data_IF_255328314658
#
_entry.id   IF_255328314658
#
_cell.length_a   1.000
_cell.length_b   1.000
_cell.length_c   1.000
_cell.angle_alpha   90.00
_cell.angle_beta   90.00
_cell.angle_gamma   90.00
#
_symmetry.space_group_name_H-M   'P 1'
#
loop_
_entity.id
_entity.type
_entity.pdbx_description
1 polymer ?
#
# COMPACT_ATOMS: atom_id res chain seq x y z
N UNK A 1 -18.56 -1.19 27.69
CA UNK A 1 -19.31 -0.75 27.07
C UNK A 1 -19.44 -1.20 25.74
N UNK A 2 -20.72 -2.27 25.69
CA UNK A 2 -20.80 -3.12 24.49
C UNK A 2 -21.44 -1.90 23.15
N UNK A 3 -20.88 -1.74 22.12
CA UNK A 3 -21.15 -0.81 21.12
C UNK A 3 -20.48 -2.09 19.64
N UNK A 4 -21.40 -2.96 19.46
CA UNK A 4 -21.09 -2.86 18.10
C UNK A 4 -20.86 -4.22 17.40
N UNK A 5 -21.96 -5.46 18.23
CA UNK A 5 -22.41 -6.63 17.77
C UNK A 5 -23.60 -6.86 16.70
N UNK A 6 -23.28 -6.48 15.72
CA UNK A 6 -24.24 -6.90 14.40
C UNK A 6 -24.44 -8.51 14.81
N UNK A 7 -25.37 -8.74 14.25
CA UNK A 7 -26.03 -9.77 14.81
C UNK A 7 -25.18 -11.06 13.90
N UNK A 8 -24.30 -11.86 14.20
CA UNK A 8 -23.43 -12.49 13.45
C UNK A 8 -22.29 -12.54 13.98
N UNK A 9 -21.82 -13.63 14.94
CA UNK A 9 -20.60 -13.26 16.23
C UNK A 9 -19.01 -13.58 15.41
N UNK A 10 -18.78 -12.16 14.56
CA UNK A 10 -18.04 -11.78 13.74
C UNK A 10 -17.26 -9.92 14.61
N UNK A 11 -16.43 -10.12 14.51
CA UNK A 11 -15.64 -9.08 14.77
C UNK A 11 -14.59 -8.54 13.49
N UNK A 12 -14.71 -6.74 13.52
CA UNK A 12 -13.60 -6.33 12.62
C UNK A 12 -12.62 -6.34 13.47
N UNK A 13 -11.54 -6.41 12.58
CA UNK A 13 -9.74 -6.48 12.80
C UNK A 13 -9.23 -5.30 12.05
N UNK A 14 -9.09 -4.10 12.97
CA UNK A 14 -7.69 -2.77 12.45
C UNK A 14 -6.66 -3.37 12.68
N UNK A 15 -5.34 -3.01 11.58
CA UNK A 15 -4.49 -2.80 11.61
C UNK A 15 -3.45 -2.08 11.65
N UNK A 16 -2.40 -2.07 12.40
CA UNK A 16 -1.33 -0.41 12.08
C UNK A 16 -0.72 -0.43 10.83
N UNK A 17 -0.89 -1.26 9.82
CA UNK A 17 -0.82 -1.11 8.28
C UNK A 17 -1.70 -0.90 7.48
N UNK A 18 -2.24 -1.24 7.39
CA UNK A 18 -3.85 -1.34 6.47
C UNK A 18 -4.89 -0.60 7.30
N UNK A 19 -4.95 -0.34 8.31
CA UNK A 19 -6.24 -0.06 8.88
C UNK A 19 -7.18 -1.12 9.00
N UNK A 20 -8.32 -0.87 8.41
CA UNK A 20 -9.46 -1.54 8.55
C UNK A 20 -9.69 -2.74 7.29
N UNK A 21 -9.80 -3.96 8.10
CA UNK A 21 -9.89 -5.20 7.17
C UNK A 21 -10.65 -5.41 6.67
N UNK A 22 -11.04 -5.35 5.35
CA UNK A 22 -12.33 -5.83 4.48
C UNK A 22 -12.94 -7.45 5.15
N UNK A 23 -12.12 -8.24 5.54
CA UNK A 23 -12.68 -9.20 6.20
C UNK A 23 -12.59 -9.36 7.79
N UNK A 24 -14.10 -9.44 8.01
CA UNK A 24 -14.36 -10.09 9.61
C UNK A 24 -14.13 -11.27 9.52
N UNK A 25 -13.55 -11.22 11.44
CA UNK A 25 -13.18 -12.23 11.96
C UNK A 25 -13.99 -13.10 12.57
N UNK A 26 -14.24 -14.55 12.91
CA UNK A 26 -15.04 -15.13 13.11
C UNK A 26 -14.56 -15.01 15.13
N UNK A 27 -15.86 -15.01 15.81
CA UNK A 27 -15.25 -14.80 17.19
C UNK A 27 -14.03 -16.15 17.55
N UNK A 28 -14.07 -17.12 17.18
CA UNK A 28 -13.41 -18.01 17.47
C UNK A 28 -11.97 -17.92 17.14
N UNK A 29 -11.64 -17.07 16.23
CA UNK A 29 -10.42 -15.98 15.78
C UNK A 29 -9.67 -15.57 17.44
N UNK A 30 -10.50 -15.10 18.24
CA UNK A 30 -10.34 -14.56 19.52
C UNK A 30 -9.20 -15.13 20.32
N UNK A 31 -9.49 -16.64 20.18
CA UNK A 31 -8.96 -17.89 20.71
C UNK A 31 -7.36 -17.96 20.46
N UNK A 32 -7.07 -17.28 19.38
CA UNK A 32 -5.34 -17.26 19.03
C UNK A 32 -4.43 -15.85 19.89
N UNK A 33 -5.73 -14.77 20.18
CA UNK A 33 -5.43 -13.44 20.93
C UNK A 33 -5.50 -13.33 22.34
N UNK A 34 -3.82 -12.48 22.87
CA UNK A 34 -4.30 -12.51 24.29
C UNK A 34 -5.14 -10.66 24.52
N UNK A 35 -5.78 -10.66 25.44
CA UNK A 35 -6.15 -9.03 25.93
C UNK A 35 -5.29 -8.47 26.49
N UNK A 36 -4.56 -7.83 26.31
CA UNK A 36 -3.45 -6.76 26.84
C UNK A 36 -4.31 -5.56 27.04
N UNK A 37 -3.75 -4.64 28.27
CA UNK A 37 -3.61 -3.18 28.63
C UNK A 37 -4.02 -2.60 27.77
N UNK A 38 -4.14 -1.38 27.70
CA UNK A 38 -4.37 -0.10 26.56
C UNK A 38 -2.86 0.35 26.47
N UNK A 39 -2.40 0.82 27.31
CA UNK A 39 -1.52 1.41 27.35
C UNK A 39 0.00 0.16 26.90
N UNK A 40 0.08 -0.98 27.29
CA UNK A 40 0.85 -1.75 26.29
C UNK A 40 0.88 -1.63 24.93
N UNK A 41 -0.96 -2.33 24.37
CA UNK A 41 -1.59 -1.77 23.08
C UNK A 41 -1.01 -0.73 21.99
N UNK A 42 -1.07 0.26 22.87
CA UNK A 42 -0.53 1.84 21.88
C UNK A 42 0.86 1.42 21.54
N UNK A 43 1.75 1.12 22.72
CA UNK A 43 3.33 1.20 22.69
C UNK A 43 3.67 -0.31 21.45
N UNK A 44 2.78 -1.57 21.60
CA UNK A 44 3.06 -2.02 20.33
C UNK A 44 2.51 -1.79 19.12
N UNK A 45 0.96 -0.95 19.19
CA UNK A 45 0.87 -0.56 17.72
C UNK A 45 1.58 0.30 17.29
N UNK A 46 2.17 1.38 18.13
CA UNK A 46 2.85 2.40 17.46
C UNK A 46 4.34 1.93 17.04
N UNK A 47 5.01 1.11 17.56
CA UNK A 47 5.84 0.30 16.91
C UNK A 47 6.14 -0.07 15.47
N UNK A 48 4.48 -1.36 15.49
CA UNK A 48 3.77 -1.83 13.84
C UNK A 48 3.86 -0.53 13.17
N UNK A 49 2.90 0.57 13.60
CA UNK A 49 2.56 1.32 12.99
C UNK A 49 4.32 2.30 12.19
N UNK A 50 4.64 2.55 12.55
CA UNK A 50 6.22 3.42 12.71
C UNK A 50 6.76 1.96 11.73
N UNK A 51 6.90 0.77 11.78
CA UNK A 51 8.04 -0.30 11.05
C UNK A 51 7.30 -0.69 9.85
N UNK A 52 5.90 -0.40 9.95
CA UNK A 52 5.77 -0.89 8.54
C UNK A 52 5.23 0.75 7.36
N UNK A 53 5.79 1.91 7.86
CA UNK A 53 6.10 2.88 7.05
C UNK A 53 7.14 2.64 6.04
N UNK A 54 7.72 1.86 6.47
CA UNK A 54 9.19 1.43 5.38
C UNK A 54 9.27 0.21 5.12
N UNK A 55 9.19 -0.62 6.11
CA UNK A 55 9.69 -2.32 6.26
C UNK A 55 7.96 -3.09 6.24
N UNK A 56 8.33 -4.08 4.55
CA UNK A 56 7.26 -5.21 4.78
C UNK A 56 7.27 -5.49 5.96
N UNK A 57 5.59 -6.48 5.63
CA UNK A 57 5.66 -7.49 6.91
C UNK A 57 5.11 -8.62 6.36
N UNK A 58 6.21 -9.05 5.79
CA UNK A 58 6.85 -10.56 5.59
C UNK A 58 7.69 -10.99 7.01
N UNK A 59 7.10 -11.63 7.68
CA UNK A 59 7.67 -13.14 9.00
C UNK A 59 9.11 -13.60 8.44
N UNK A 60 9.50 -13.47 7.35
CA UNK A 60 10.87 -14.41 7.13
C UNK A 60 11.58 -13.24 5.67
N UNK A 61 12.55 -12.73 6.28
CA UNK A 61 13.23 -11.71 4.89
C UNK A 61 13.54 -12.69 3.88
N UNK A 62 13.55 -14.27 4.02
CA UNK A 62 14.31 -15.09 3.12
C UNK A 62 13.20 -15.18 1.81
N UNK A 63 11.80 -15.25 2.22
CA UNK A 63 10.70 -14.69 1.35
C UNK A 63 10.55 -13.55 0.41
N UNK A 64 11.04 -12.88 1.20
CA UNK A 64 11.12 -11.16 0.78
C UNK A 64 11.73 -11.07 -0.47
N UNK A 65 10.97 -9.92 -1.83
CA UNK A 65 11.73 -9.52 -3.02
C UNK A 65 12.85 -8.54 -2.53
N UNK A 66 13.26 -8.18 -1.60
CA UNK A 66 13.89 -6.67 -1.12
C UNK A 66 13.56 -5.68 -1.22
N UNK A 67 14.58 -4.92 -1.59
CA UNK A 67 13.17 -3.38 -1.78
C UNK A 67 12.39 -3.07 -2.71
N UNK A 68 12.29 -3.81 -3.57
CA UNK A 68 11.38 -3.66 -4.05
C UNK A 68 9.76 -4.06 -3.63
N UNK A 69 9.82 -4.99 -2.05
CA UNK A 69 8.66 -5.64 -1.35
C UNK A 69 7.53 -4.34 -1.19
N UNK A 70 6.27 -4.25 -1.67
CA UNK A 70 5.36 -3.53 -1.50
C UNK A 70 4.32 -4.24 -0.26
N UNK A 71 4.46 -5.45 -0.13
CA UNK A 71 4.14 -6.05 0.94
C UNK A 71 3.96 -5.81 2.58
N UNK A 72 2.68 -5.61 2.75
CA UNK A 72 1.96 -5.24 3.79
C UNK A 72 2.46 -3.86 4.39
N UNK A 73 3.50 -2.97 3.34
CA UNK A 73 4.10 -2.05 3.56
C UNK A 73 2.75 -0.87 3.90
N UNK A 74 2.43 0.34 5.13
CA UNK A 74 1.60 1.45 4.96
C UNK A 74 1.97 2.41 3.94
N UNK A 75 2.99 2.71 3.78
CA UNK A 75 3.70 3.67 2.53
C UNK A 75 3.92 2.84 1.67
N UNK A 76 3.06 3.47 0.14
CA UNK A 76 3.42 2.57 -0.96
C UNK A 76 3.83 3.96 -2.16
N UNK A 77 4.93 3.79 -3.18
CA UNK A 77 5.12 4.89 -4.02
C UNK A 77 4.91 3.91 -4.73
N UNK A 78 3.90 4.90 -5.93
CA UNK A 78 3.64 5.01 -7.47
C UNK A 78 4.51 5.77 -8.20
N UNK A 79 4.73 5.33 -9.38
CA UNK A 79 5.14 6.18 -10.16
C UNK A 79 4.22 7.03 -11.43
N UNK A 80 3.65 7.92 -11.52
CA UNK A 80 2.95 8.41 -12.52
C UNK A 80 3.02 9.24 -13.30
N UNK A 81 3.50 8.94 -14.38
CA UNK A 81 3.55 9.75 -15.81
C UNK A 81 2.26 10.96 -16.08
N UNK A 82 2.81 12.11 -16.27
CA UNK A 82 1.22 12.98 -16.44
C UNK A 82 1.79 14.01 -17.68
N UNK A 83 0.96 14.94 -18.17
CA UNK A 83 1.43 16.05 -19.42
C UNK A 83 1.19 15.29 -20.44
N UNK A 84 2.28 15.89 -21.17
CA UNK A 84 2.25 15.26 -22.59
C UNK A 84 2.81 14.13 -22.98
N UNK A 85 1.96 13.09 -22.50
CA UNK A 85 2.19 11.89 -22.56
C UNK A 85 2.30 11.19 -24.04
N UNK A 86 1.73 11.74 -25.11
CA UNK A 86 1.28 11.65 -26.46
C UNK A 86 3.29 11.38 -27.48
N UNK A 87 3.30 12.55 -26.94
CA UNK A 87 4.93 13.19 -27.42
C UNK A 87 6.69 12.00 -26.98
N UNK A 88 6.18 10.86 -25.99
CA UNK A 88 6.96 9.88 -25.82
C UNK A 88 6.38 8.88 -25.74
N UNK A 89 5.25 8.64 -26.70
CA UNK A 89 4.23 7.27 -26.84
C UNK A 89 4.99 6.26 -27.25
N UNK A 90 5.75 6.15 -27.99
CA UNK A 90 6.22 5.15 -28.40
C UNK A 90 7.90 4.52 -28.10
N UNK A 91 8.35 5.56 -27.38
CA UNK A 91 9.30 5.29 -25.89
C UNK A 91 8.66 4.73 -24.92
N UNK A 92 7.22 5.10 -24.18
CA UNK A 92 6.99 4.27 -23.26
C UNK A 92 6.39 2.73 -23.43
N UNK A 93 5.73 2.94 -24.60
CA UNK A 93 5.28 1.47 -24.76
C UNK A 93 6.35 0.35 -25.32
N UNK A 94 7.37 0.76 -25.66
CA UNK A 94 8.72 -0.10 -25.25
C UNK A 94 9.43 -0.36 -24.46
N UNK A 95 9.21 0.13 -23.44
CA UNK A 95 9.41 0.33 -21.78
C UNK A 95 8.74 -0.55 -21.15
N UNK A 96 7.11 -0.73 -21.22
CA UNK A 96 6.54 -1.33 -20.40
C UNK A 96 5.15 -2.06 -21.29
N UNK A 97 5.38 -3.60 -20.63
CA UNK A 97 4.26 -4.81 -20.71
C UNK A 97 3.02 -4.25 -21.64
N UNK A 98 2.50 -3.48 -20.45
CA UNK A 98 1.21 -3.09 -20.04
C UNK A 98 0.89 -1.54 -19.62
N UNK A 99 0.01 -0.88 -20.07
CA UNK A 99 -0.39 0.56 -19.84
C UNK A 99 -1.57 0.61 -19.33
N UNK A 100 -1.39 1.38 -17.73
CA UNK A 100 -2.61 1.46 -16.59
C UNK A 100 -2.72 3.18 -16.81
N UNK A 101 -3.92 3.75 -17.27
CA UNK A 101 -4.62 4.90 -17.30
C UNK A 101 -4.84 5.07 -15.55
N UNK A 102 -4.53 6.03 -15.12
CA UNK A 102 -4.85 5.78 -13.20
C UNK A 102 -5.52 7.31 -13.18
N UNK A 103 -6.25 7.58 -12.35
CA UNK A 103 -6.76 8.36 -11.78
C UNK A 103 -6.66 8.87 -10.21
N UNK A 104 -6.10 9.64 -9.82
CA UNK A 104 -5.68 10.00 -8.28
C UNK A 104 -6.61 11.00 -8.24
N UNK A 105 -6.75 10.97 -6.85
CA UNK A 105 -7.48 12.20 -5.96
C UNK A 105 -6.57 12.35 -5.05
N UNK A 106 -5.69 13.48 -4.77
CA UNK A 106 -5.48 13.84 -3.63
C UNK A 106 -6.20 14.36 -2.24
N UNK A 107 -6.02 14.56 -1.52
CA UNK A 107 -6.41 14.84 -0.26
C UNK A 107 -6.78 16.33 -0.14
N UNK A 108 -6.14 16.95 -1.22
CA UNK A 108 -6.69 18.59 -1.42
C UNK A 108 -7.65 18.32 -2.05
N UNK A 109 -8.49 17.64 -2.75
CA UNK A 109 -9.33 17.27 -3.83
C UNK A 109 -8.76 17.40 -5.08
N UNK A 110 -7.96 17.50 -5.33
CA UNK A 110 -6.98 18.01 -6.59
C UNK A 110 -7.14 16.57 -7.31
N UNK A 111 -7.48 16.18 -8.54
CA UNK A 111 -7.53 15.10 -9.61
C UNK A 111 -6.31 15.04 -10.65
N UNK A 112 -5.50 14.22 -10.72
CA UNK A 112 -4.47 14.09 -11.57
C UNK A 112 -4.50 12.45 -12.22
N UNK A 113 -4.36 12.40 -13.61
CA UNK A 113 -4.51 11.59 -14.76
C UNK A 113 -3.56 11.10 -15.17
N UNK A 114 -3.24 9.76 -15.28
CA UNK A 114 -1.40 9.68 -15.86
C UNK A 114 -1.89 8.30 -15.95
N UNK A 115 -0.23 7.94 -16.36
CA UNK A 115 -0.20 6.53 -16.47
C UNK A 115 1.07 5.80 -15.58
N UNK A 116 0.41 5.14 -14.74
CA UNK A 116 1.31 4.28 -13.68
C UNK A 116 2.13 3.43 -14.23
N UNK A 117 3.68 3.49 -14.07
CA UNK A 117 4.83 3.08 -14.44
C UNK A 117 5.46 1.95 -13.28
N UNK A 118 5.79 0.94 -13.96
CA UNK A 118 6.89 0.30 -12.42
C UNK A 118 7.80 0.85 -12.32
N UNK A 119 8.54 0.89 -11.53
CA UNK A 119 9.37 1.79 -10.58
C UNK A 119 10.62 1.26 -11.72
N UNK A 120 10.91 -0.15 -11.82
CA UNK A 120 11.54 -0.82 -12.69
C UNK A 120 12.40 -0.07 -13.97
N UNK A 121 11.01 1.17 -14.76
CA UNK A 121 11.00 1.38 -15.99
C UNK A 121 11.37 2.47 -15.88
N UNK A 122 11.41 3.67 -14.44
CA UNK A 122 11.21 5.04 -14.24
C UNK A 122 12.89 5.14 -14.47
N UNK A 123 13.89 5.29 -14.31
CA UNK A 123 15.28 5.87 -14.68
C UNK A 123 15.44 5.99 -15.80
N UNK A 124 15.34 5.11 -16.88
CA UNK A 124 15.70 4.35 -18.13
C UNK A 124 14.32 5.51 -18.73
N UNK A 125 13.44 5.90 -18.49
CA UNK A 125 12.66 6.94 -19.27
C UNK A 125 12.86 8.08 -19.10
N UNK A 126 12.98 8.79 -17.80
CA UNK A 126 13.27 9.96 -17.08
C UNK A 126 14.71 10.60 -18.00
N UNK A 127 15.96 9.38 -18.49
CA UNK A 127 17.05 9.29 -19.06
C UNK A 127 16.73 10.21 -20.27
N UNK A 128 15.31 9.06 -20.87
CA UNK A 128 15.60 9.53 -22.78
C UNK A 128 14.48 10.71 -22.70
N UNK A 129 13.58 10.91 -21.38
CA UNK A 129 12.69 12.05 -21.64
C UNK A 129 13.82 13.30 -21.45
N UNK A 130 14.55 13.39 -21.16
CA UNK A 130 15.44 14.38 -20.64
C UNK A 130 16.59 15.19 -21.64
N UNK A 131 17.02 13.81 -22.75
CA UNK A 131 17.38 14.04 -23.72
C UNK A 131 16.42 14.86 -25.24
N UNK A 132 15.79 14.90 -24.79
CA UNK A 132 14.77 15.71 -25.53
C UNK A 132 14.30 17.54 -25.42
#
# INVERSE_FOLDING_TARGET
RDTGLGKGGSFQVIRPNVGFTSKDLPKSALDSYEKIPDIEAQSLWEKDFNYFAEKCGHTREEVCPGETCTFRKRNQHYHILTGSVLTFWETIKKAVDTVKIVRVILDCGRKIVGLLLPASVVPALIAKIKDH
#
